data_IF_678594282766
#
_entry.id   IF_678594282766
#
_cell.length_a   1.000
_cell.length_b   1.000
_cell.length_c   1.000
_cell.angle_alpha   90.00
_cell.angle_beta   90.00
_cell.angle_gamma   90.00
#
_symmetry.space_group_name_H-M   'P 1'
#
loop_
_entity.id
_entity.type
_entity.pdbx_description
1 polymer ?
#
# COMPACT_ATOMS: atom_id res chain seq x y z
N UNK A 1 -48.25 4.28 23.14
CA UNK A 1 -46.99 5.11 21.82
C UNK A 1 -46.24 4.12 21.78
N UNK A 2 -46.29 3.44 20.48
CA UNK A 2 -45.35 2.70 19.76
C UNK A 2 -43.72 2.93 19.79
N UNK A 3 -42.98 2.08 20.53
CA UNK A 3 -41.73 3.18 20.04
C UNK A 3 -41.57 2.65 18.45
N UNK A 4 -40.97 2.94 17.59
CA UNK A 4 -40.65 2.36 16.38
C UNK A 4 -39.37 1.70 16.67
N UNK A 5 -39.23 0.51 15.93
CA UNK A 5 -38.12 -0.58 16.05
C UNK A 5 -36.83 -0.27 16.01
N UNK A 6 -36.01 -0.44 16.55
CA UNK A 6 -34.47 0.36 16.41
C UNK A 6 -34.50 0.37 14.94
N UNK A 7 -34.08 0.96 14.04
CA UNK A 7 -33.05 0.85 12.98
C UNK A 7 -31.93 -0.34 12.98
N UNK A 8 -31.61 -1.12 12.33
CA UNK A 8 -30.74 -2.28 12.80
C UNK A 8 -29.25 -0.77 12.06
N UNK A 9 -28.33 -0.78 13.50
CA UNK A 9 -27.43 -0.15 13.03
C UNK A 9 -26.22 -1.20 12.14
N UNK A 10 -26.06 -0.84 10.80
CA UNK A 10 -25.14 -1.51 10.00
C UNK A 10 -23.84 -1.66 11.29
N UNK A 11 -23.66 -3.06 11.89
CA UNK A 11 -21.96 -2.68 12.86
C UNK A 11 -21.35 -2.08 12.05
N UNK A 12 -19.93 -1.67 12.89
CA UNK A 12 -19.44 -0.66 12.24
C UNK A 12 -18.26 -1.72 11.10
N UNK A 13 -18.10 -3.07 12.10
CA UNK A 13 -17.45 -4.37 11.28
C UNK A 13 -18.26 -4.70 9.81
N UNK A 14 -19.47 -4.53 9.84
CA UNK A 14 -20.09 -5.17 8.59
C UNK A 14 -20.01 -3.91 7.65
N UNK A 15 -19.45 -2.52 7.91
CA UNK A 15 -19.50 -1.50 6.77
C UNK A 15 -17.82 -1.26 6.51
N UNK A 16 -17.15 -2.24 7.61
CA UNK A 16 -15.51 -1.75 7.25
C UNK A 16 -15.21 -2.88 6.43
N UNK A 17 -16.14 -4.26 6.89
CA UNK A 17 -15.47 -5.49 6.25
C UNK A 17 -16.11 -5.48 4.55
N UNK A 18 -17.63 -4.60 4.06
CA UNK A 18 -17.92 -4.70 3.07
C UNK A 18 -16.78 -3.28 2.13
N UNK A 19 -16.59 -2.26 2.73
CA UNK A 19 -15.58 -1.96 1.88
C UNK A 19 -14.41 -2.20 1.26
N UNK A 20 -14.31 -2.52 2.59
CA UNK A 20 -12.42 -3.73 2.78
C UNK A 20 -12.51 -4.65 1.47
N UNK A 21 -13.96 -5.69 1.31
CA UNK A 21 -14.26 -6.86 0.70
C UNK A 21 -14.23 -6.27 -0.94
N UNK A 22 -14.54 -4.41 -1.22
CA UNK A 22 -14.36 -4.08 -2.55
C UNK A 22 -12.77 -3.77 -2.79
N UNK A 23 -12.58 -3.03 -1.85
CA UNK A 23 -10.73 -2.76 -1.99
C UNK A 23 -9.73 -3.67 -2.60
N UNK A 24 -10.30 -5.04 -1.43
CA UNK A 24 -9.36 -6.60 -1.86
C UNK A 24 -10.13 -7.17 -3.02
N UNK A 25 -11.17 -6.80 -3.74
CA UNK A 25 -11.34 -7.58 -4.99
C UNK A 25 -10.88 -6.58 -6.03
N UNK A 26 -10.90 -5.51 -6.01
CA UNK A 26 -9.94 -4.55 -6.95
C UNK A 26 -8.55 -4.62 -6.59
N UNK A 27 -8.07 -5.37 -5.74
CA UNK A 27 -6.67 -5.30 -5.44
C UNK A 27 -6.27 -6.62 -6.30
N UNK A 28 -6.88 -7.71 -6.03
CA UNK A 28 -6.92 -9.01 -6.84
C UNK A 28 -7.14 -8.53 -8.44
N UNK A 29 -7.86 -8.36 -8.74
CA UNK A 29 -8.18 -8.02 -10.26
C UNK A 29 -7.06 -7.11 -10.55
N UNK A 30 -6.72 -6.06 -10.18
CA UNK A 30 -5.78 -4.99 -10.17
C UNK A 30 -3.82 -6.01 -10.34
N UNK A 31 -3.91 -6.53 -9.20
CA UNK A 31 -2.77 -7.87 -9.81
C UNK A 31 -2.81 -8.62 -10.28
N UNK A 32 -4.05 -9.38 -10.85
CA UNK A 32 -3.87 -10.42 -11.69
C UNK A 32 -3.74 -10.01 -13.15
N UNK A 33 -4.21 -8.55 -13.28
CA UNK A 33 -4.15 -8.06 -14.29
C UNK A 33 -2.30 -7.08 -14.70
N UNK A 34 -1.73 -7.44 -13.36
CA UNK A 34 -0.33 -6.86 -13.34
C UNK A 34 0.23 -7.87 -13.60
N UNK A 35 -0.17 -9.26 -13.10
CA UNK A 35 0.96 -10.22 -13.02
C UNK A 35 0.58 -11.32 -14.77
N UNK A 36 -0.99 -11.07 -15.06
CA UNK A 36 -0.34 -10.92 -16.47
C UNK A 36 0.08 -10.20 -17.89
N UNK A 37 0.34 -9.28 -17.14
CA UNK A 37 1.14 -8.04 -17.83
C UNK A 37 2.58 -8.49 -18.11
N UNK A 38 3.15 -8.93 -16.79
CA UNK A 38 4.57 -9.34 -16.07
C UNK A 38 4.35 -10.99 -16.52
N UNK A 39 3.47 -12.03 -17.07
CA UNK A 39 3.82 -12.80 -18.02
C UNK A 39 3.79 -12.37 -19.86
N UNK A 40 3.20 -11.43 -19.96
CA UNK A 40 2.70 -11.18 -21.62
C UNK A 40 4.66 -10.30 -21.54
N UNK A 41 5.08 -9.43 -20.83
CA UNK A 41 5.81 -9.09 -21.10
C UNK A 41 7.86 -9.71 -21.11
N UNK A 42 7.93 -9.80 -22.61
CA UNK A 42 9.13 -10.80 -23.09
C UNK A 42 10.34 -10.49 -22.36
N UNK A 43 11.30 -11.39 -21.53
CA UNK A 43 12.61 -11.19 -21.46
C UNK A 43 13.75 -10.66 -22.59
N UNK A 44 13.34 -10.67 -23.56
CA UNK A 44 14.40 -10.01 -24.42
C UNK A 44 13.99 -8.06 -24.26
N UNK A 45 12.29 -8.20 -24.10
CA UNK A 45 12.24 -6.40 -23.68
C UNK A 45 12.81 -6.07 -22.31
N UNK A 46 12.81 -6.70 -21.57
CA UNK A 46 13.58 -6.36 -20.34
C UNK A 46 15.20 -6.01 -20.21
N UNK A 47 15.67 -7.13 -21.00
CA UNK A 47 17.00 -6.99 -21.03
C UNK A 47 17.37 -6.09 -22.05
N UNK A 48 16.51 -5.73 -22.91
CA UNK A 48 16.83 -4.29 -23.99
C UNK A 48 16.31 -3.26 -22.92
N UNK A 49 15.70 -2.85 -22.19
CA UNK A 49 15.61 -2.25 -20.66
C UNK A 49 16.81 -2.00 -19.70
N UNK A 50 17.30 -3.15 -19.45
CA UNK A 50 18.17 -3.24 -18.62
C UNK A 50 19.93 -2.34 -19.24
N UNK A 51 19.78 -2.32 -20.20
CA UNK A 51 21.06 -1.99 -20.94
C UNK A 51 20.89 -0.51 -20.92
N UNK A 52 19.64 0.36 -20.76
CA UNK A 52 19.93 1.70 -20.81
C UNK A 52 20.59 2.27 -19.77
N UNK A 53 21.57 2.87 -19.49
CA UNK A 53 21.95 3.50 -18.84
C UNK A 53 21.35 4.66 -17.64
N UNK A 54 19.92 5.31 -18.24
CA UNK A 54 19.10 6.00 -17.94
C UNK A 54 17.93 5.07 -16.80
N UNK A 55 18.36 3.89 -16.84
CA UNK A 55 17.22 2.80 -16.33
C UNK A 55 18.07 2.93 -14.69
N UNK A 56 17.18 2.98 -13.55
CA UNK A 56 18.03 2.64 -12.30
C UNK A 56 18.14 1.61 -11.62
N UNK A 57 18.88 1.06 -11.65
CA UNK A 57 19.31 -0.87 -11.15
C UNK A 57 18.00 -1.08 -10.00
N UNK A 58 17.59 -0.14 -9.08
CA UNK A 58 15.86 -0.44 -8.92
C UNK A 58 15.17 -1.18 -9.33
N UNK A 59 14.56 -0.36 -10.58
CA UNK A 59 13.79 -0.62 -11.50
C UNK A 59 14.22 -2.14 -12.52
N UNK A 60 15.13 -2.37 -13.04
CA UNK A 60 15.65 -3.57 -13.26
C UNK A 60 15.40 -4.57 -12.48
N UNK A 61 15.78 -4.89 -10.78
CA UNK A 61 15.86 -5.43 -10.18
C UNK A 61 14.14 -5.86 -10.24
N UNK A 62 13.15 -4.91 -10.12
CA UNK A 62 11.86 -5.08 -10.15
C UNK A 62 10.98 -5.69 -10.72
N UNK A 63 12.00 -5.92 -12.55
CA UNK A 63 11.56 -6.24 -13.76
C UNK A 63 12.02 -7.94 -13.46
N UNK A 64 13.35 -7.71 -13.41
CA UNK A 64 13.94 -9.43 -12.83
C UNK A 64 12.83 -10.11 -12.35
N UNK A 65 12.60 -9.47 -11.19
CA UNK A 65 11.26 -10.60 -10.31
C UNK A 65 10.14 -9.70 -10.17
N UNK A 66 9.72 -9.28 -11.80
CA UNK A 66 8.15 -8.83 -12.21
C UNK A 66 7.37 -9.83 -11.72
N UNK A 67 7.42 -11.39 -12.13
CA UNK A 67 6.55 -11.99 -12.17
C UNK A 67 6.59 -12.28 -10.50
N UNK A 68 7.35 -12.91 -9.81
CA UNK A 68 7.41 -13.07 -8.33
C UNK A 68 6.59 -12.19 -7.31
N UNK A 69 7.17 -10.62 -7.96
CA UNK A 69 6.90 -9.41 -7.40
C UNK A 69 4.75 -10.03 -7.51
N UNK A 70 4.62 -9.62 -8.60
CA UNK A 70 3.27 -10.03 -9.12
C UNK A 70 2.14 -10.37 -8.35
N UNK A 71 2.75 -11.68 -8.56
CA UNK A 71 2.29 -12.87 -7.49
C UNK A 71 2.53 -12.91 -5.62
N UNK A 72 3.20 -12.64 -5.76
CA UNK A 72 3.10 -11.88 -4.05
C UNK A 72 2.04 -11.14 -3.88
N UNK A 73 2.08 -9.88 -4.29
CA UNK A 73 0.60 -9.18 -4.83
C UNK A 73 -0.29 -9.37 -4.70
N UNK A 74 -0.31 -10.53 -5.67
CA UNK A 74 -1.64 -11.42 -5.53
C UNK A 74 -2.39 -11.89 -4.72
N UNK A 75 -1.00 -12.84 -4.35
CA UNK A 75 -1.23 -13.62 -2.86
C UNK A 75 -1.84 -12.86 -1.63
N UNK A 76 -0.94 -11.85 -1.44
CA UNK A 76 -1.46 -10.78 -0.59
C UNK A 76 -2.98 -9.86 -0.81
N UNK A 77 -3.11 -9.54 -1.58
CA UNK A 77 -4.58 -9.15 -2.61
C UNK A 77 -5.68 -10.61 -2.22
N UNK A 78 -5.26 -11.82 -2.54
CA UNK A 78 -6.20 -12.55 -2.25
C UNK A 78 -6.46 -12.71 -0.65
N UNK A 79 -5.01 -13.25 0.23
CA UNK A 79 -5.21 -13.55 1.57
C UNK A 79 -6.00 -12.01 2.42
N UNK A 80 -6.08 -10.72 1.79
CA UNK A 80 -6.61 -9.69 2.33
C UNK A 80 -8.60 -9.49 1.99
N UNK A 81 -8.53 -9.94 0.50
CA UNK A 81 -9.77 -10.67 0.62
C UNK A 81 -10.71 -11.66 1.36
N UNK A 82 -9.96 -12.47 1.53
CA UNK A 82 -10.13 -13.77 2.34
C UNK A 82 -10.63 -13.11 3.83
N UNK A 83 -9.32 -12.61 4.16
CA UNK A 83 -9.75 -11.39 5.93
C UNK A 83 -10.94 -11.40 5.54
N UNK A 84 -11.13 -10.36 5.00
CA UNK A 84 -12.24 -9.49 4.79
C UNK A 84 -13.74 -9.97 4.49
N UNK A 85 -13.51 -11.25 3.55
CA UNK A 85 -14.95 -12.24 4.09
C UNK A 85 -14.79 -13.11 5.38
N UNK A 86 -13.66 -13.25 6.05
CA UNK A 86 -13.67 -14.03 7.26
C UNK A 86 -14.27 -12.88 8.36
N UNK A 87 -14.09 -11.59 8.30
CA UNK A 87 -14.49 -10.39 9.22
C UNK A 87 -15.85 -10.68 9.13
N UNK A 88 -17.05 -10.49 7.94
CA UNK A 88 -18.03 -10.47 7.48
C UNK A 88 -18.52 -11.76 8.17
N UNK A 89 -17.59 -12.75 8.17
CA UNK A 89 -18.01 -14.37 8.97
C UNK A 89 -18.04 -14.76 10.25
N UNK A 90 -17.35 -13.29 10.78
CA UNK A 90 -17.35 -13.12 12.33
C UNK A 90 -16.14 -13.99 12.31
N UNK A 91 -15.19 -14.48 12.19
CA UNK A 91 -14.55 -15.31 12.67
C UNK A 91 -12.94 -14.65 13.04
N UNK A 92 -12.51 -15.64 13.87
CA UNK A 92 -11.38 -14.96 15.11
C UNK A 92 -9.73 -14.67 13.80
N UNK A 93 -9.68 -15.60 13.67
CA UNK A 93 -8.49 -15.84 12.60
C UNK A 93 -8.62 -14.49 11.33
N UNK A 94 -9.37 -13.92 10.93
CA UNK A 94 -9.63 -12.94 10.33
C UNK A 94 -9.42 -11.77 10.95
N UNK A 95 -9.70 -11.45 12.55
CA UNK A 95 -9.14 -10.28 12.83
C UNK A 95 -7.99 -10.53 12.88
N UNK A 96 -7.32 -11.33 13.69
CA UNK A 96 -5.88 -11.23 13.13
C UNK A 96 -5.00 -10.80 12.12
N UNK A 97 -5.57 -11.50 10.98
CA UNK A 97 -5.30 -11.53 9.56
C UNK A 97 -5.01 -9.66 8.80
N UNK A 98 -6.46 -9.66 9.60
CA UNK A 98 -6.71 -7.93 8.94
C UNK A 98 -5.62 -6.79 9.97
N UNK A 99 -5.87 -7.28 11.23
CA UNK A 99 -4.24 -6.68 12.13
C UNK A 99 -3.23 -6.19 11.26
N UNK A 100 -2.90 -7.61 11.28
CA UNK A 100 -1.46 -7.73 10.70
C UNK A 100 -1.51 -7.00 9.23
N UNK A 101 -2.40 -7.00 8.50
CA UNK A 101 -2.39 -6.22 6.95
C UNK A 101 -2.31 -4.38 7.95
N UNK A 102 -2.91 -3.91 8.66
CA UNK A 102 -2.93 -2.84 9.03
C UNK A 102 -1.56 -2.38 9.50
N UNK A 103 -1.42 -3.09 10.13
CA UNK A 103 0.32 -3.02 10.49
C UNK A 103 1.39 -3.20 9.50
N UNK A 104 1.38 -4.24 8.66
CA UNK A 104 2.74 -4.19 7.58
C UNK A 104 2.29 -3.32 6.71
N UNK A 105 1.08 -2.78 6.55
CA UNK A 105 0.20 -1.74 5.25
C UNK A 105 1.59 0.19 6.54
N UNK A 106 1.11 -0.13 7.30
CA UNK A 106 1.39 1.26 8.09
C UNK A 106 3.23 1.13 8.14
N UNK A 107 4.08 0.01 8.27
CA UNK A 107 4.85 -0.22 8.38
C UNK A 107 5.86 -0.28 6.97
N UNK A 108 4.84 -0.63 5.79
CA UNK A 108 5.68 -0.64 4.18
C UNK A 108 5.58 1.20 4.05
N UNK A 109 4.01 2.24 4.81
CA UNK A 109 4.04 2.98 4.19
C UNK A 109 5.48 4.06 4.60
N UNK A 110 6.13 4.01 5.89
CA UNK A 110 7.15 4.27 6.50
C UNK A 110 8.40 3.88 5.57
N UNK A 111 8.34 2.42 5.28
CA UNK A 111 9.33 2.10 4.70
C UNK A 111 9.72 2.78 3.20
N UNK A 112 8.51 3.01 2.41
CA UNK A 112 8.36 3.96 1.54
C UNK A 112 9.05 5.35 1.49
N UNK A 113 8.56 5.72 2.77
CA UNK A 113 8.93 7.16 2.87
C UNK A 113 10.18 7.24 3.34
N UNK A 114 11.12 5.73 3.46
CA UNK A 114 12.47 6.38 3.45
C UNK A 114 13.10 6.00 2.40
N UNK A 115 12.59 5.62 1.44
CA UNK A 115 12.30 5.11 -0.25
C UNK A 115 12.67 6.07 -1.30
N UNK A 116 12.30 7.36 -0.52
CA UNK A 116 11.69 8.57 -1.17
C UNK A 116 13.51 8.93 -1.47
N UNK A 117 14.24 9.19 -0.18
CA UNK A 117 15.64 9.59 -0.23
C UNK A 117 16.68 9.00 -1.34
N UNK A 118 16.23 7.44 -1.31
CA UNK A 118 17.30 7.05 -2.53
C UNK A 118 17.04 7.05 -3.78
N UNK A 119 15.46 7.43 -4.13
CA UNK A 119 15.28 8.10 -5.45
C UNK A 119 15.64 9.40 -5.96
N UNK A 120 15.22 10.73 -4.80
CA UNK A 120 16.30 11.61 -5.20
C UNK A 120 17.90 11.60 -5.25
N UNK A 121 18.25 10.27 -4.49
CA UNK A 121 19.97 10.60 -4.50
C UNK A 121 20.17 9.68 -6.19
N UNK A 122 18.97 8.67 -6.44
CA UNK A 122 19.47 7.97 -7.91
C UNK A 122 19.30 9.30 -8.96
N UNK A 123 18.20 10.06 -8.84
CA UNK A 123 17.85 11.26 -9.67
C UNK A 123 19.28 12.42 -10.14
N UNK A 124 19.48 12.71 -8.68
CA UNK A 124 20.32 13.81 -8.82
C UNK A 124 21.75 12.92 -9.60
N UNK A 125 22.00 11.75 -9.14
CA UNK A 125 22.91 11.02 -10.16
C UNK A 125 23.21 10.64 -11.69
N UNK A 126 21.86 10.93 -11.85
CA UNK A 126 22.05 10.75 -13.46
C UNK A 126 22.04 12.28 -13.87
N UNK A 127 22.39 13.11 -13.00
CA UNK A 127 22.62 14.80 -13.67
C UNK A 127 24.23 15.09 -13.98
N UNK A 128 24.63 15.49 -15.29
CA UNK A 128 26.03 15.57 -15.52
C UNK A 128 26.78 16.45 -14.79
N UNK A 129 27.76 16.37 -14.42
CA UNK A 129 28.67 17.14 -13.24
C UNK A 129 29.05 18.58 -13.95
N UNK A 130 29.25 18.58 -14.88
CA UNK A 130 29.40 19.52 -15.59
C UNK A 130 28.19 20.69 -15.90
N UNK A 131 26.87 20.55 -15.87
CA UNK A 131 25.72 21.06 -15.42
C UNK A 131 25.91 21.96 -14.06
N UNK A 132 26.63 21.25 -13.04
CA UNK A 132 26.44 21.75 -11.38
C UNK A 132 26.87 23.18 -11.15
N UNK A 133 27.95 23.42 -12.11
CA UNK A 133 28.72 24.33 -11.76
C UNK A 133 28.41 25.94 -12.90
N UNK A 134 27.15 25.35 -13.65
CA UNK A 134 26.42 26.72 -13.96
C UNK A 134 25.63 27.05 -13.00
N UNK A 135 25.01 28.41 -13.30
CA UNK A 135 23.96 29.44 -12.52
C UNK A 135 22.75 28.23 -12.76
N UNK A 136 22.18 28.30 -13.71
CA UNK A 136 20.72 26.99 -13.81
C UNK A 136 21.17 25.61 -13.34
N UNK A 137 21.99 25.43 -13.44
CA UNK A 137 22.40 23.65 -12.53
C UNK A 137 22.45 24.35 -11.24
N UNK A 138 22.50 25.35 -10.22
CA UNK A 138 22.53 25.67 -8.93
C UNK A 138 21.07 25.70 -8.51
N UNK A 139 20.13 26.44 -9.27
CA UNK A 139 19.27 26.50 -9.11
C UNK A 139 18.21 25.18 -9.20
N UNK A 140 18.48 24.88 -10.49
CA UNK A 140 17.90 23.18 -10.24
C UNK A 140 17.95 22.37 -9.11
N UNK A 141 19.24 22.32 -8.94
CA UNK A 141 19.82 21.95 -7.23
C UNK A 141 18.92 22.32 -6.59
N UNK A 142 18.76 23.34 -5.92
CA UNK A 142 18.08 23.89 -4.88
C UNK A 142 16.43 24.00 -5.34
N UNK A 143 16.10 23.66 -6.39
CA UNK A 143 14.57 23.43 -6.64
C UNK A 143 14.69 21.95 -6.42
N UNK A 144 15.47 20.84 -6.73
CA UNK A 144 15.14 19.55 -6.42
C UNK A 144 15.38 19.25 -4.49
N UNK A 145 16.13 19.86 -4.26
CA UNK A 145 16.08 19.93 -2.38
C UNK A 145 14.87 20.67 -2.29
N UNK A 146 14.37 21.87 -2.76
CA UNK A 146 13.20 22.04 -1.69
C UNK A 146 11.79 21.00 -2.46
N UNK A 147 12.01 20.01 -3.40
CA UNK A 147 10.97 19.20 -3.74
C UNK A 147 11.66 18.13 -2.78
N UNK A 148 12.70 17.82 -2.79
CA UNK A 148 12.70 16.63 -1.71
C UNK A 148 12.26 17.13 -0.64
N UNK A 149 12.47 17.71 0.22
CA UNK A 149 11.50 18.19 1.07
C UNK A 149 10.49 18.17 1.53
N UNK A 150 9.61 19.15 0.37
CA UNK A 150 8.73 18.97 0.42
C UNK A 150 7.37 17.51 0.18
N UNK A 151 8.19 16.66 -0.54
CA UNK A 151 7.98 15.54 -0.35
C UNK A 151 7.74 14.75 1.18
N UNK A 152 9.30 14.72 1.61
CA UNK A 152 9.67 14.25 2.48
C UNK A 152 8.51 14.66 3.76
N UNK A 153 8.11 15.99 4.07
CA UNK A 153 7.38 16.58 4.82
C UNK A 153 5.88 15.77 4.74
N UNK A 154 5.31 15.94 3.17
CA UNK A 154 4.14 15.61 3.01
C UNK A 154 3.57 13.64 2.84
N UNK A 155 5.18 13.49 2.76
CA UNK A 155 4.99 11.82 3.08
C UNK A 155 5.03 11.50 4.00
N UNK A 156 5.52 12.15 4.96
CA UNK A 156 5.49 11.91 6.79
C UNK A 156 4.39 12.75 7.15
N UNK A 157 3.78 13.63 6.82
CA UNK A 157 2.07 13.29 7.20
C UNK A 157 1.12 12.83 6.98
N UNK A 158 1.67 12.15 5.69
CA UNK A 158 0.77 11.06 4.93
C UNK A 158 0.90 10.03 5.67
N UNK A 159 2.12 9.12 6.07
CA UNK A 159 2.55 8.27 6.83
C UNK A 159 1.85 7.88 8.11
N UNK A 160 2.19 9.31 9.26
CA UNK A 160 1.46 9.24 10.50
C UNK A 160 -0.09 9.27 10.06
N UNK A 161 -0.69 10.17 9.61
CA UNK A 161 -2.15 9.99 9.19
C UNK A 161 -2.69 8.99 9.23
N UNK A 162 -1.58 7.98 8.14
CA UNK A 162 -2.52 6.40 7.94
C UNK A 162 -1.49 5.48 8.80
N UNK A 163 -0.80 6.03 9.75
CA UNK A 163 -0.75 4.73 10.75
C UNK A 163 -1.83 5.16 12.20
N UNK A 164 -1.86 6.20 12.01
CA UNK A 164 -2.78 6.87 12.85
C UNK A 164 -4.20 6.33 13.23
N UNK A 165 -4.71 6.04 11.58
CA UNK A 165 -6.10 5.49 11.31
C UNK A 165 -6.04 4.03 11.30
N UNK A 166 -5.36 3.68 10.71
CA UNK A 166 -4.69 1.88 10.96
C UNK A 166 -4.35 1.36 12.25
N UNK A 167 -3.90 1.93 13.15
CA UNK A 167 -3.62 1.86 14.75
C UNK A 167 -4.86 2.06 16.03
N UNK A 168 -5.87 3.13 15.29
CA UNK A 168 -7.56 3.42 15.71
C UNK A 168 -8.29 2.02 14.84
N UNK A 169 -7.94 2.04 14.01
CA UNK A 169 -8.81 0.60 13.88
C UNK A 169 -8.94 -0.76 14.44
N UNK A 170 -7.06 -0.65 14.46
CA UNK A 170 -6.71 -1.99 15.05
C UNK A 170 -7.17 -2.25 16.35
N UNK A 171 -7.20 -1.03 16.80
CA UNK A 171 -7.27 -0.63 18.34
C UNK A 171 -8.66 -1.33 18.94
N UNK A 172 -9.37 -0.02 17.72
CA UNK A 172 -10.98 -0.30 17.62
C UNK A 172 -11.77 -1.86 17.23
N UNK A 173 -10.74 -3.02 16.71
CA UNK A 173 -11.23 -4.17 16.58
C UNK A 173 -10.95 -5.17 17.95
N UNK A 174 -9.78 -4.37 18.94
CA UNK A 174 -9.95 -5.46 19.95
C UNK A 174 -10.45 -4.90 20.99
N UNK A 175 -11.41 -4.05 21.05
CA UNK A 175 -12.65 -3.76 21.75
C UNK A 175 -13.79 -4.45 22.31
N UNK A 176 -13.90 -4.45 23.49
CA UNK A 176 -15.26 -5.38 23.99
C UNK A 176 -16.26 -5.52 23.16
N UNK A 177 -16.43 -4.12 22.72
CA UNK A 177 -17.70 -3.75 21.69
C UNK A 177 -17.84 -4.83 20.33
N UNK A 178 -16.70 -4.26 19.76
CA UNK A 178 -16.41 -5.31 18.48
C UNK A 178 -16.59 -6.83 18.81
N UNK A 179 -15.67 -7.37 19.96
CA UNK A 179 -15.18 -8.69 20.50
C UNK A 179 -16.90 -9.34 20.72
N UNK A 180 -17.37 -8.65 20.83
CA UNK A 180 -19.23 -9.12 21.43
C UNK A 180 -19.99 -9.11 20.33
N UNK A 181 -19.85 -8.06 19.35
CA UNK A 181 -20.43 -8.21 18.31
C UNK A 181 -20.37 -10.02 17.08
N UNK A 182 -18.80 -10.59 17.28
CA UNK A 182 -17.86 -11.57 17.07
C UNK A 182 -18.57 -12.58 17.93
N UNK A 183 -19.03 -12.34 18.84
CA UNK A 183 -19.46 -13.42 19.95
C UNK A 183 -20.97 -14.05 19.45
N UNK A 184 -21.92 -12.40 19.38
CA UNK A 184 -23.38 -12.90 18.71
C UNK A 184 -23.29 -13.48 17.53
N UNK A 185 -24.37 -14.96 17.47
CA UNK A 185 -24.53 -15.36 16.00
C UNK A 185 -25.49 -13.91 15.65
N UNK A 186 -25.38 -14.25 13.91
CA UNK A 186 -26.31 -13.59 13.37
C UNK A 186 -27.86 -14.35 13.31
N UNK A 187 -28.89 -13.75 14.38
CA UNK A 187 -30.04 -14.38 14.50
C UNK A 187 -30.53 -14.20 12.97
#
# INVERSE_FOLDING_TARGET
MTVPPPLPRAGFVTVMAKISLLLGALGVAGSAAQALLALLMPDAAVATLAQRPEVPAGVVWVLEWRLALSLLCLLLSALFLAASWGLLRRREWARWTFIAFLVGGAVLNFAGLAAIGHVFDTLQAMFPADMIDTPEGREFLAQMQASRYLSYVTGLVGAVAFAVLHGWIAWKLCTAPARDEFRRPAA
#
